data_IF_578223109483
#
_entry.id   IF_578223109483
#
_cell.length_a   1.000
_cell.length_b   1.000
_cell.length_c   1.000
_cell.angle_alpha   90.00
_cell.angle_beta   90.00
_cell.angle_gamma   90.00
#
_symmetry.space_group_name_H-M   'P 1'
#
loop_
_entity.id
_entity.type
_entity.pdbx_description
1 polymer ?
#
# COMPACT_ATOMS: atom_id res chain seq x y z
N UNK A 1 -20.15 1.71 10.66
CA UNK A 1 -18.52 1.62 10.13
C UNK A 1 -18.27 1.10 8.33
N UNK A 2 -18.68 0.47 8.10
CA UNK A 2 -18.65 -0.27 6.71
C UNK A 2 -18.62 0.75 5.05
N UNK A 3 -19.56 1.87 5.45
CA UNK A 3 -19.32 2.80 4.41
C UNK A 3 -18.56 3.86 4.65
N UNK A 4 -18.41 4.12 5.95
CA UNK A 4 -17.08 5.40 6.21
C UNK A 4 -15.83 4.73 5.88
N UNK A 5 -15.40 3.15 5.55
CA UNK A 5 -14.49 2.34 5.61
C UNK A 5 -14.15 2.64 4.00
N UNK A 6 -15.38 2.17 3.22
CA UNK A 6 -15.23 2.36 1.66
C UNK A 6 -14.70 3.37 1.31
N UNK A 7 -15.53 4.43 2.26
CA UNK A 7 -15.35 5.94 1.33
C UNK A 7 -13.70 6.23 1.38
N UNK A 8 -13.54 5.60 2.60
CA UNK A 8 -11.60 5.92 2.95
C UNK A 8 -11.23 5.09 1.86
N UNK A 9 -11.50 3.92 1.51
CA UNK A 9 -10.69 2.74 0.90
C UNK A 9 -10.59 3.58 -0.61
N UNK A 10 -12.04 3.76 -1.00
CA UNK A 10 -12.07 4.57 -2.18
C UNK A 10 -11.22 5.93 -2.15
N UNK A 11 -11.46 7.07 -1.37
CA UNK A 11 -10.73 8.11 -1.37
C UNK A 11 -8.51 7.78 -1.74
N UNK A 12 -8.32 6.73 -0.65
CA UNK A 12 -6.96 6.20 -0.47
C UNK A 12 -6.81 6.13 -2.63
N UNK A 13 -7.39 4.83 -2.66
CA UNK A 13 -6.97 4.49 -3.96
C UNK A 13 -7.28 5.52 -4.96
N UNK A 14 -8.10 6.72 -5.40
CA UNK A 14 -8.01 7.40 -5.65
C UNK A 14 -6.68 8.74 -5.92
N UNK A 15 -6.48 8.80 -4.58
CA UNK A 15 -4.69 9.67 -4.33
C UNK A 15 -3.59 8.94 -4.59
N UNK A 16 -3.89 7.17 -5.13
CA UNK A 16 -2.78 6.92 -4.72
C UNK A 16 -2.82 6.58 -6.53
N UNK A 17 -3.71 6.65 -7.51
CA UNK A 17 -3.50 6.49 -8.60
C UNK A 17 -3.41 7.43 -9.48
N UNK A 18 -3.85 9.04 -8.56
CA UNK A 18 -3.79 10.19 -9.42
C UNK A 18 -2.37 10.98 -8.80
N UNK A 19 -2.10 10.36 -8.06
CA UNK A 19 -0.40 10.53 -7.92
C UNK A 19 0.41 9.27 -8.39
N UNK A 20 0.63 8.30 -9.15
CA UNK A 20 1.38 7.62 -9.63
C UNK A 20 0.97 8.16 -11.56
N UNK A 21 -0.56 8.02 -11.67
CA UNK A 21 -0.54 9.12 -13.15
C UNK A 21 0.06 10.48 -12.85
N UNK A 22 0.56 11.18 -11.86
CA UNK A 22 1.04 12.67 -12.13
C UNK A 22 2.63 12.09 -12.44
N UNK A 23 2.97 11.51 -11.83
CA UNK A 23 4.26 10.82 -11.90
C UNK A 23 4.65 10.06 -13.57
N UNK A 24 3.75 9.35 -13.63
CA UNK A 24 3.75 8.27 -14.56
C UNK A 24 4.02 9.35 -16.33
N UNK A 25 2.59 10.16 -16.00
CA UNK A 25 2.03 11.01 -17.49
C UNK A 25 2.34 12.23 -17.90
N UNK A 26 2.38 13.00 -15.86
CA UNK A 26 2.36 14.13 -16.38
C UNK A 26 3.81 14.59 -16.04
N UNK A 27 4.90 14.25 -14.91
CA UNK A 27 6.04 14.24 -15.23
C UNK A 27 7.11 13.57 -16.25
N UNK A 28 6.40 12.66 -16.78
CA UNK A 28 6.86 11.69 -17.67
C UNK A 28 8.27 11.26 -17.29
N UNK A 29 8.22 10.56 -16.05
CA UNK A 29 9.16 10.43 -14.58
C UNK A 29 9.05 8.86 -15.21
N UNK A 30 8.92 8.15 -16.23
CA UNK A 30 9.65 6.87 -16.34
C UNK A 30 10.30 6.50 -17.59
N UNK A 31 11.60 6.65 -17.90
CA UNK A 31 11.83 6.85 -19.57
C UNK A 31 12.09 5.31 -20.25
N UNK A 32 11.97 5.07 -21.34
CA UNK A 32 12.10 4.16 -22.13
C UNK A 32 13.35 3.43 -21.60
N UNK A 33 12.39 1.73 -21.21
CA UNK A 33 13.74 0.56 -20.92
C UNK A 33 13.19 0.86 -19.46
N UNK A 34 13.17 1.53 -18.81
CA UNK A 34 12.39 2.20 -17.16
C UNK A 34 11.94 0.51 -16.88
N UNK A 35 11.25 0.12 -17.24
CA UNK A 35 10.06 -0.98 -16.74
C UNK A 35 11.07 -2.56 -17.20
N UNK A 36 12.13 -2.32 -17.73
CA UNK A 36 12.67 -3.76 -17.69
C UNK A 36 13.80 -3.51 -16.94
N UNK A 37 14.52 -2.71 -16.39
CA UNK A 37 15.57 -2.31 -15.45
C UNK A 37 15.63 -2.99 -14.08
N UNK A 38 14.60 -3.34 -13.69
CA UNK A 38 14.37 -3.63 -12.15
C UNK A 38 15.42 -2.70 -11.32
N UNK A 39 16.02 -1.43 -11.11
CA UNK A 39 16.39 -0.66 -10.91
C UNK A 39 15.79 0.90 -10.92
N UNK A 40 16.53 1.77 -10.47
CA UNK A 40 15.92 3.23 -10.06
C UNK A 40 16.30 3.47 -11.20
N UNK A 41 15.37 4.16 -12.48
CA UNK A 41 15.61 4.88 -13.31
C UNK A 41 15.89 6.31 -13.86
N UNK A 42 15.40 6.75 -12.45
CA UNK A 42 15.14 8.32 -12.42
C UNK A 42 14.86 8.90 -11.12
N UNK A 43 15.74 10.07 -10.69
CA UNK A 43 15.84 11.01 -9.79
C UNK A 43 15.62 12.44 -9.77
N UNK A 44 14.38 12.87 -9.13
CA UNK A 44 14.24 14.04 -8.96
C UNK A 44 14.68 14.81 -7.71
N UNK A 45 15.85 15.65 -6.86
CA UNK A 45 15.80 16.04 -5.76
C UNK A 45 14.83 16.99 -6.09
N UNK A 46 14.24 17.04 -4.45
CA UNK A 46 12.55 17.76 -4.31
C UNK A 46 13.15 18.74 -3.27
N UNK A 47 13.84 18.07 -2.51
CA UNK A 47 14.63 18.93 -1.13
C UNK A 47 15.59 18.14 -0.03
N UNK A 48 16.54 18.65 1.22
CA UNK A 48 17.43 17.52 1.93
C UNK A 48 16.93 16.91 2.20
N UNK A 49 15.76 16.23 2.38
CA UNK A 49 15.31 15.21 3.21
C UNK A 49 14.02 14.40 2.03
N UNK A 50 13.62 14.66 1.19
CA UNK A 50 12.89 14.16 -0.04
C UNK A 50 12.94 13.63 -1.10
N UNK A 51 13.20 13.30 -2.18
CA UNK A 51 13.13 12.49 -3.17
C UNK A 51 11.61 12.22 -3.86
N UNK A 52 12.31 12.19 -5.48
CA UNK A 52 11.22 11.24 -5.99
C UNK A 52 12.25 10.61 -6.98
N UNK A 53 11.87 9.64 -6.79
CA UNK A 53 13.02 8.11 -7.14
C UNK A 53 12.29 7.49 -8.02
N UNK A 54 12.26 6.91 -8.85
CA UNK A 54 11.49 6.15 -10.03
C UNK A 54 11.72 4.59 -9.88
N UNK A 55 10.70 3.68 -9.22
CA UNK A 55 11.21 2.50 -9.46
C UNK A 55 10.32 1.71 -9.52
N UNK A 56 10.31 0.19 -10.13
CA UNK A 56 9.04 -0.73 -10.70
C UNK A 56 9.19 -1.65 -9.97
N UNK A 57 8.35 -2.05 -9.01
CA UNK A 57 8.49 -2.82 -7.91
C UNK A 57 7.60 -4.28 -8.23
N UNK A 58 8.32 -5.39 -8.81
CA UNK A 58 7.57 -6.71 -9.03
C UNK A 58 7.57 -7.62 -7.85
N UNK A 59 7.10 -7.05 -6.67
CA UNK A 59 7.27 -7.81 -5.37
C UNK A 59 7.97 -8.72 -4.56
N UNK A 60 8.88 -9.07 -5.57
CA UNK A 60 9.69 -10.84 -4.83
C UNK A 60 11.15 -10.02 -5.09
N UNK A 61 11.57 -10.12 -3.84
CA UNK A 61 12.95 -9.25 -3.59
C UNK A 61 14.06 -10.41 -3.27
N UNK A 62 14.20 -12.01 -3.56
CA UNK A 62 14.42 -13.22 -3.82
C UNK A 62 15.23 -14.12 -4.81
N UNK A 63 14.82 -13.21 -5.95
CA UNK A 63 14.94 -14.17 -7.35
C UNK A 63 14.64 -15.80 -7.16
N UNK A 64 13.28 -16.19 -6.75
CA UNK A 64 12.18 -17.21 -6.42
C UNK A 64 11.59 -17.17 -7.22
N UNK A 65 11.32 -16.14 -8.22
CA UNK A 65 10.51 -15.98 -9.18
C UNK A 65 10.81 -15.00 -10.48
N UNK A 66 11.69 -15.78 -11.38
CA UNK A 66 12.08 -14.56 -12.75
C UNK A 66 11.36 -13.51 -12.96
N UNK A 67 11.85 -12.42 -12.66
CA UNK A 67 11.35 -11.09 -13.48
C UNK A 67 11.03 -11.51 -14.35
N UNK A 68 9.66 -11.29 -15.01
CA UNK A 68 8.89 -11.93 -16.34
C UNK A 68 8.01 -12.92 -16.02
N UNK A 69 7.74 -13.43 -15.26
CA UNK A 69 7.15 -15.02 -14.92
C UNK A 69 5.69 -14.25 -14.65
N UNK A 70 4.39 -14.56 -15.81
CA UNK A 70 2.91 -13.99 -15.23
C UNK A 70 2.52 -14.91 -14.23
N UNK A 71 2.98 -15.70 -14.25
CA UNK A 71 2.45 -16.58 -12.93
C UNK A 71 2.98 -16.11 -11.80
N UNK A 72 4.15 -15.20 -10.82
CA UNK A 72 4.04 -14.75 -10.21
C UNK A 72 3.58 -13.19 -9.55
N UNK A 73 2.92 -12.28 -11.34
CA UNK A 73 2.22 -11.26 -11.16
C UNK A 73 0.85 -11.85 -11.04
N UNK A 74 0.52 -12.98 -11.48
CA UNK A 74 -1.17 -13.09 -11.22
C UNK A 74 -1.35 -13.92 -9.57
N UNK A 75 -0.08 -14.37 -9.19
CA UNK A 75 -0.51 -15.19 -8.07
C UNK A 75 -0.43 -13.94 -6.81
N UNK A 76 0.27 -12.72 -7.20
CA UNK A 76 0.44 -11.54 -6.30
C UNK A 76 -1.43 -10.59 -6.32
N UNK A 77 -1.57 -10.98 -7.51
CA UNK A 77 -2.97 -10.16 -7.66
C UNK A 77 -4.09 -10.81 -7.20
N UNK A 78 -4.49 -12.35 -7.54
CA UNK A 78 -5.20 -12.76 -6.26
C UNK A 78 -4.90 -13.10 -5.31
N UNK A 79 -3.61 -12.76 -4.56
CA UNK A 79 -3.28 -12.81 -3.43
C UNK A 79 -4.25 -11.38 -2.32
N UNK A 80 -3.47 -10.08 -3.30
CA UNK A 80 -4.22 -9.15 -2.67
C UNK A 80 -5.75 -9.18 -3.07
N UNK A 81 -6.22 -9.58 -3.96
CA UNK A 81 -7.60 -9.81 -4.32
C UNK A 81 -8.23 -10.19 -2.62
N UNK A 82 -7.68 -11.48 -2.92
CA UNK A 82 -8.08 -12.29 -1.22
C UNK A 82 -8.05 -11.10 0.06
N UNK A 83 -6.96 -10.89 -0.01
CA UNK A 83 -6.85 -10.08 1.38
C UNK A 83 -8.00 -8.76 1.38
N UNK A 84 -8.02 -7.87 0.35
CA UNK A 84 -8.79 -6.55 0.14
C UNK A 84 -10.55 -7.45 0.27
N UNK A 85 -10.66 -8.50 0.19
CA UNK A 85 -12.00 -9.58 0.06
C UNK A 85 -12.31 -9.51 1.52
N UNK A 86 -10.89 -10.41 2.18
CA UNK A 86 -11.42 -10.65 3.65
C UNK A 86 -11.35 -9.77 4.93
N UNK A 87 -10.41 -8.49 4.46
CA UNK A 87 -10.72 -7.18 4.97
C UNK A 87 -12.24 -6.47 4.70
N UNK A 88 -12.32 -7.02 3.81
CA UNK A 88 -13.93 -5.93 3.39
C UNK A 88 -14.99 -6.48 4.42
N UNK A 89 -15.05 -8.24 4.41
CA UNK A 89 -15.66 -8.97 5.05
C UNK A 89 -15.55 -8.81 6.28
N UNK A 90 -14.31 -8.74 6.80
CA UNK A 90 -14.03 -8.25 8.75
C UNK A 90 -14.58 -6.66 8.71
N UNK A 91 -14.86 -5.78 8.15
CA UNK A 91 -15.34 -4.63 8.11
C UNK A 91 -16.73 -4.13 8.08
N UNK A 92 -17.77 -5.37 7.70
CA UNK A 92 -18.96 -5.70 7.66
C UNK A 92 -19.34 -5.90 9.06
N UNK A 93 -18.50 -6.33 10.20
CA UNK A 93 -18.53 -7.01 11.61
C UNK A 93 -17.84 -5.71 12.46
N UNK A 94 -17.17 -5.11 11.74
CA UNK A 94 -16.80 -4.12 12.59
C UNK A 94 -17.33 -2.38 13.49
N UNK A 95 -17.27 -3.15 14.76
CA UNK A 95 -18.24 -1.96 15.76
C UNK A 95 -17.27 -0.62 15.90
N UNK A 96 -16.15 -0.50 16.17
CA UNK A 96 -15.03 0.41 16.15
C UNK A 96 -14.94 1.06 14.53
N UNK A 97 -14.59 2.56 15.42
CA UNK A 97 -14.17 3.66 14.21
C UNK A 97 -13.09 3.37 13.99
N UNK A 98 -12.11 2.71 14.90
CA UNK A 98 -10.31 2.59 14.32
C UNK A 98 -10.50 1.83 13.70
N UNK A 99 -11.12 0.54 13.41
CA UNK A 99 -10.81 -0.43 13.05
C UNK A 99 -11.35 -0.30 11.30
N UNK A 100 -12.31 0.76 11.60
CA UNK A 100 -13.27 0.70 10.12
C UNK A 100 -12.66 1.57 9.52
N UNK A 101 -11.62 3.13 9.59
CA UNK A 101 -10.52 3.17 9.49
C UNK A 101 -9.38 2.28 8.99
N UNK A 102 -9.01 1.53 10.05
CA UNK A 102 -7.50 0.92 9.66
C UNK A 102 -7.90 0.09 8.06
N UNK A 103 -9.11 -0.61 8.20
CA UNK A 103 -9.26 -1.26 7.03
C UNK A 103 -9.28 -0.42 6.08
N UNK A 104 -9.72 0.42 6.15
CA UNK A 104 -10.24 1.05 5.12
C UNK A 104 -9.04 1.75 3.99
N UNK A 105 -7.71 2.26 4.59
CA UNK A 105 -6.61 2.47 4.54
C UNK A 105 -5.87 1.31 3.77
N UNK A 106 -5.88 0.07 4.35
CA UNK A 106 -5.21 -1.35 3.55
C UNK A 106 -6.60 -1.42 2.92
N UNK A 107 -7.26 -1.73 2.65
CA UNK A 107 -8.23 -2.21 1.32
C UNK A 107 -8.08 -1.55 0.18
N UNK A 108 -7.89 0.40 -0.01
CA UNK A 108 -7.86 1.23 -0.51
C UNK A 108 -6.38 1.33 -1.37
N UNK A 109 -5.40 0.87 -0.16
CA UNK A 109 -3.80 0.80 -1.07
C UNK A 109 -3.43 -0.78 -1.18
N UNK A 110 -4.38 -1.62 -1.05
CA UNK A 110 -4.04 -3.08 -1.52
C UNK A 110 -4.51 -2.81 -3.00
N UNK A 111 -5.98 -2.06 -3.44
CA UNK A 111 -6.32 -1.88 -4.65
C UNK A 111 -5.82 -1.21 -5.51
N UNK A 112 -5.00 -0.04 -5.40
CA UNK A 112 -3.87 0.77 -5.72
C UNK A 112 -3.08 -0.35 -6.10
N UNK A 113 -2.65 -0.69 -5.52
CA UNK A 113 -1.10 -1.86 -5.70
C UNK A 113 -1.56 -2.81 -6.77
N UNK A 114 -2.90 -3.12 -6.95
CA UNK A 114 -3.62 -4.25 -7.28
C UNK A 114 -3.62 -4.25 -8.60
N UNK A 115 -4.09 -2.38 -9.13
CA UNK A 115 -4.15 -2.51 -10.64
C UNK A 115 -2.67 -1.72 -11.23
N UNK A 116 -2.18 -1.25 -10.67
CA UNK A 116 -0.73 -1.51 -10.82
C UNK A 116 -0.34 -2.85 -11.53
N UNK A 117 0.02 -3.94 -10.75
CA UNK A 117 0.42 -5.17 -11.57
C UNK A 117 -0.89 -5.63 -12.64
N UNK A 118 -1.93 -5.40 -12.38
CA UNK A 118 -2.66 -5.56 -13.68
C UNK A 118 -2.39 -4.75 -14.97
N UNK A 119 -2.22 -3.51 -14.74
CA UNK A 119 -1.76 -2.71 -15.82
C UNK A 119 -0.35 -3.00 -16.24
N UNK A 120 0.67 -2.94 -15.23
CA UNK A 120 2.17 -3.27 -16.04
C UNK A 120 2.69 -4.48 -15.26
N UNK A 121 2.22 -5.12 -14.51
CA UNK A 121 2.75 -6.58 -13.82
C UNK A 121 4.07 -5.72 -12.78
N UNK A 122 4.43 -4.96 -12.51
CA UNK A 122 4.54 -4.29 -11.31
C UNK A 122 3.98 -3.19 -10.42
N UNK A 123 4.47 -2.87 -9.49
CA UNK A 123 3.88 -1.29 -8.86
C UNK A 123 4.67 -0.30 -8.99
N UNK A 124 3.91 0.82 -8.88
CA UNK A 124 4.77 1.95 -9.25
C UNK A 124 5.28 2.75 -7.91
N UNK A 125 6.26 3.09 -7.67
CA UNK A 125 6.83 3.59 -6.37
C UNK A 125 7.55 4.42 -6.53
N UNK A 126 7.85 5.93 -6.17
CA UNK A 126 8.51 7.14 -6.31
C UNK A 126 8.87 7.83 -5.48
N UNK A 127 8.21 7.63 -3.98
CA UNK A 127 8.36 8.61 -2.41
C UNK A 127 9.69 7.63 -2.11
N UNK A 128 10.79 8.53 -1.95
CA UNK A 128 12.18 8.38 -1.65
C UNK A 128 12.41 9.44 -0.14
N UNK A 129 12.71 8.78 0.63
CA UNK A 129 13.28 9.25 2.27
C UNK A 129 14.66 8.97 2.16
N UNK A 130 15.41 8.08 1.49
CA UNK A 130 16.21 7.76 2.09
C UNK A 130 17.49 8.52 2.26
N UNK A 131 17.43 9.89 2.58
CA UNK A 131 18.59 10.75 3.41
C UNK A 131 17.61 10.83 4.81
N UNK A 132 16.38 10.30 5.27
CA UNK A 132 16.02 10.41 6.53
C UNK A 132 16.28 8.75 7.11
N UNK A 133 17.80 8.49 6.66
CA UNK A 133 17.78 6.65 6.78
C UNK A 133 16.84 5.86 6.72
N UNK A 134 15.51 5.99 5.94
CA UNK A 134 14.72 5.07 5.33
C UNK A 134 14.96 4.43 4.28
N UNK A 135 15.87 3.68 3.80
CA UNK A 135 16.46 2.30 2.99
C UNK A 135 15.23 2.61 1.63
N UNK A 136 13.64 2.06 2.15
CA UNK A 136 12.78 1.87 1.12
C UNK A 136 12.53 3.23 0.11
N UNK A 137 12.00 2.86 -1.35
CA UNK A 137 11.36 3.81 -2.22
C UNK A 137 9.87 2.75 -1.64
N UNK A 138 8.88 3.77 -2.03
CA UNK A 138 7.22 3.52 -1.89
C UNK A 138 6.05 4.55 -2.05
N UNK A 139 5.70 4.22 -2.68
CA UNK A 139 4.18 4.86 -2.96
C UNK A 139 2.54 5.00 -1.74
N UNK A 140 2.01 5.82 -2.10
CA UNK A 140 0.99 6.17 -1.16
C UNK A 140 -0.21 5.00 -0.77
N UNK A 141 -0.05 4.08 -1.64
CA UNK A 141 -0.59 2.79 -0.96
C UNK A 141 0.05 1.89 -0.06
N UNK A 142 1.67 1.81 0.15
CA UNK A 142 2.13 1.51 0.51
C UNK A 142 2.38 1.90 2.25
N UNK A 143 2.09 3.50 2.14
CA UNK A 143 2.17 4.34 2.96
C UNK A 143 0.63 3.97 3.90
N UNK A 144 -0.55 4.08 2.83
CA UNK A 144 -1.58 3.61 3.50
C UNK A 144 -1.71 2.24 4.29
N UNK A 145 -1.15 1.37 3.33
CA UNK A 145 -1.03 -0.28 4.03
C UNK A 145 -0.35 -0.24 5.36
N UNK A 146 0.56 0.33 5.29
CA UNK A 146 1.47 0.23 6.69
C UNK A 146 1.01 1.14 8.31
N UNK A 147 0.32 2.33 7.56
CA UNK A 147 -0.37 3.10 8.26
C UNK A 147 -1.54 2.51 9.29
N UNK A 148 -2.53 1.47 8.02
CA UNK A 148 -3.64 0.75 8.55
C UNK A 148 -2.89 -0.48 9.36
N UNK A 149 -2.53 -0.87 8.99
CA UNK A 149 -1.57 -2.43 9.93
C UNK A 149 -1.11 -1.56 11.11
N UNK A 150 -0.41 -0.67 11.19
CA UNK A 150 -0.49 0.15 12.55
C UNK A 150 -1.42 0.09 13.59
N UNK A 151 -2.36 0.89 12.77
CA UNK A 151 -4.02 0.97 13.57
C UNK A 151 -4.77 -0.04 13.94
N UNK A 152 -4.52 -1.24 13.05
CA UNK A 152 -5.20 -2.84 13.33
C UNK A 152 -4.01 -3.37 14.46
N UNK A 153 -2.74 -2.80 14.83
CA UNK A 153 -2.53 -3.63 15.96
C UNK A 153 -2.65 -2.79 16.97
N UNK A 154 -2.30 -1.33 16.74
CA UNK A 154 -2.74 -0.75 17.81
C UNK A 154 -4.28 -1.08 18.18
N UNK A 155 -4.96 -1.05 17.50
CA UNK A 155 -6.94 -1.21 18.05
C UNK A 155 -7.01 -2.44 19.12
N UNK A 156 -6.25 -3.82 18.05
CA UNK A 156 -5.77 -5.12 19.02
C UNK A 156 -5.05 -4.99 20.41
N UNK A 157 -4.30 -4.20 20.54
CA UNK A 157 -3.62 -4.28 21.80
C UNK A 157 -4.44 -3.75 22.64
N UNK A 158 -4.89 -2.35 22.26
CA UNK A 158 -6.40 -1.92 23.36
C UNK A 158 -7.32 -2.61 23.49
N UNK A 159 -7.59 -4.18 22.96
CA UNK A 159 -8.71 -4.51 23.06
C UNK A 159 -8.73 -5.51 24.30
N UNK A 160 -7.26 -5.98 23.63
CA UNK A 160 -6.49 -7.12 24.71
C UNK A 160 -6.43 -6.45 26.47
N UNK A 161 -5.84 -5.12 26.51
CA UNK A 161 -6.14 -4.87 27.92
C UNK A 161 -7.19 -4.33 28.47
N UNK A 162 -8.37 -4.52 28.11
CA UNK A 162 -9.93 -3.98 28.40
C UNK A 162 -10.91 -5.07 29.04
N UNK A 163 -10.09 -6.61 28.30
CA UNK A 163 -10.60 -7.71 28.81
C UNK A 163 -9.93 -8.18 29.70
N UNK A 164 -8.61 -7.77 30.13
CA UNK A 164 -8.16 -8.37 31.17
C UNK A 164 -8.33 -7.81 32.52
N UNK A 165 -9.10 -6.18 32.75
CA UNK A 165 -9.33 -5.93 33.42
C UNK A 165 -10.59 -6.64 34.54
N UNK A 166 -10.52 -6.75 35.60
CA UNK A 166 -11.53 -7.80 36.15
C UNK A 166 -12.57 -6.49 36.86
N UNK A 167 -13.83 -6.83 36.56
CA UNK A 167 -14.86 -6.35 36.70
C UNK A 167 -14.30 -5.87 38.69
N UNK A 168 -14.39 -4.83 38.89
CA UNK A 168 -14.54 -4.62 40.45
C UNK A 168 -15.82 -4.45 40.83
N UNK A 169 -16.00 -5.34 41.21
CA UNK A 169 -17.65 -6.04 41.88
C UNK A 169 -18.10 -4.93 42.84
N UNK A 170 -19.03 -4.02 42.44
CA UNK A 170 -19.58 -2.82 43.31
C UNK A 170 -20.87 -3.55 44.02
#
# INVERSE_FOLDING_TARGET
MLRFGLLLAAGIFVLDQATKYWVLEILHFSPAGCLENHMACGQIEVSGVFDLTMVWNYGVSFGMLKAGDGLARWALVVMSLAIAGMFVWWMRGATRQLTGWALGLVIGGALGNLVDRVRFGAVVDFLDFRALYFPWIFNVADASITVGAALLALDFLRNGEEKQQPKTAG
#
